data_IF_617117832964
#
_entry.id   IF_617117832964
#
_cell.length_a   1.000
_cell.length_b   1.000
_cell.length_c   1.000
_cell.angle_alpha   90.00
_cell.angle_beta   90.00
_cell.angle_gamma   90.00
#
_symmetry.space_group_name_H-M   'P 1'
#
loop_
_entity.id
_entity.type
_entity.pdbx_description
1 polymer ?
#
# COMPACT_ATOMS: atom_id res chain seq x y z
N UNK A 1 -23.03 28.67 -72.51
CA UNK A 1 -24.40 29.20 -72.88
C UNK A 1 -24.76 28.86 -71.10
N UNK A 2 -24.37 29.98 -70.09
CA UNK A 2 -24.58 31.17 -69.54
C UNK A 2 -25.99 31.54 -69.32
N UNK A 3 -26.45 31.72 -68.04
CA UNK A 3 -26.99 33.22 -67.32
C UNK A 3 -27.90 32.74 -66.32
N UNK A 4 -27.29 32.58 -65.37
CA UNK A 4 -27.86 33.81 -63.99
C UNK A 4 -28.70 34.57 -64.41
N UNK A 5 -29.55 35.53 -63.56
CA UNK A 5 -29.36 36.12 -62.28
C UNK A 5 -31.12 35.56 -61.61
N UNK A 6 -31.08 36.16 -60.07
CA UNK A 6 -30.70 37.31 -59.64
C UNK A 6 -31.04 37.34 -57.73
N UNK A 7 -30.90 37.63 -57.00
CA UNK A 7 -30.73 37.90 -55.22
C UNK A 7 -32.17 38.06 -54.72
N UNK A 8 -32.06 37.35 -53.38
CA UNK A 8 -32.57 37.94 -52.49
C UNK A 8 -32.39 37.40 -51.01
N UNK A 9 -32.03 38.40 -50.30
CA UNK A 9 -31.60 38.49 -48.59
C UNK A 9 -32.46 37.69 -47.64
N UNK A 10 -32.04 37.09 -46.68
CA UNK A 10 -31.15 37.46 -45.68
C UNK A 10 -30.96 36.88 -44.69
N UNK A 11 -29.77 36.54 -43.92
CA UNK A 11 -29.39 36.28 -42.26
C UNK A 11 -28.58 34.85 -42.14
N UNK A 12 -27.33 35.15 -42.37
CA UNK A 12 -26.61 34.32 -41.19
C UNK A 12 -26.29 34.31 -40.18
N UNK A 13 -26.27 33.55 -38.78
CA UNK A 13 -25.86 33.94 -37.51
C UNK A 13 -24.35 33.19 -37.61
N UNK A 14 -23.51 33.38 -36.88
CA UNK A 14 -22.57 33.39 -36.79
C UNK A 14 -21.99 31.98 -35.93
N UNK A 15 -20.59 31.38 -36.21
CA UNK A 15 -19.65 30.98 -35.56
C UNK A 15 -19.10 31.49 -34.75
N UNK A 16 -18.79 30.78 -33.31
CA UNK A 16 -17.94 31.45 -32.13
C UNK A 16 -16.68 30.95 -32.07
N UNK A 17 -15.72 31.51 -32.59
CA UNK A 17 -14.58 31.35 -32.18
C UNK A 17 -14.70 31.29 -30.67
N UNK A 18 -13.62 30.35 -29.77
CA UNK A 18 -13.40 30.13 -28.35
C UNK A 18 -11.76 31.74 -28.89
N UNK A 19 -11.62 32.38 -28.40
CA UNK A 19 -10.22 33.75 -27.84
C UNK A 19 -10.61 33.38 -26.52
N UNK A 20 -9.82 33.17 -25.50
CA UNK A 20 -9.33 33.89 -24.55
C UNK A 20 -8.99 35.27 -24.10
N UNK A 21 -9.84 35.68 -23.05
CA UNK A 21 -9.07 36.07 -21.98
C UNK A 21 -9.82 37.35 -20.81
N UNK A 22 -9.54 36.72 -19.79
CA UNK A 22 -9.72 38.06 -18.51
C UNK A 22 -11.36 38.43 -18.13
N UNK A 23 -11.35 38.16 -17.02
CA UNK A 23 -11.65 38.23 -15.58
C UNK A 23 -13.18 39.43 -15.48
N UNK A 24 -14.30 39.02 -15.41
CA UNK A 24 -14.71 39.37 -14.04
C UNK A 24 -16.27 38.62 -13.27
N UNK A 25 -16.09 38.79 -12.27
CA UNK A 25 -16.94 38.05 -11.09
C UNK A 25 -17.78 37.31 -11.56
N UNK A 26 -17.76 35.66 -10.59
CA UNK A 26 -19.10 35.32 -10.93
C UNK A 26 -19.08 34.10 -9.68
N UNK A 27 -19.50 34.63 -8.67
CA UNK A 27 -19.28 33.44 -7.60
C UNK A 27 -18.44 32.64 -7.16
N UNK A 28 -17.35 32.88 -6.57
CA UNK A 28 -16.49 31.70 -6.07
C UNK A 28 -17.32 30.60 -5.34
N UNK A 29 -17.12 29.38 -5.26
CA UNK A 29 -18.14 28.35 -5.37
C UNK A 29 -16.74 28.56 -3.39
N UNK A 30 -17.45 28.65 -2.71
CA UNK A 30 -16.52 28.66 -1.36
C UNK A 30 -16.53 27.99 -0.23
N UNK A 31 -16.64 26.62 -1.15
CA UNK A 31 -16.71 25.08 -0.14
C UNK A 31 -15.12 24.67 -0.70
N UNK A 32 -14.35 25.17 -1.00
CA UNK A 32 -13.08 24.22 -1.65
C UNK A 32 -12.50 25.45 -1.28
N UNK A 33 -12.67 26.77 -1.28
CA UNK A 33 -11.25 27.50 -0.99
C UNK A 33 -11.03 27.20 0.82
N UNK A 34 -11.86 27.21 1.64
CA UNK A 34 -11.92 27.13 3.23
C UNK A 34 -11.26 25.82 3.79
N UNK A 35 -11.09 25.04 2.58
CA UNK A 35 -10.58 23.22 2.93
C UNK A 35 -9.01 23.62 3.29
N UNK A 36 -8.71 23.62 1.94
CA UNK A 36 -7.20 23.92 1.63
C UNK A 36 -6.68 24.80 2.41
N UNK A 37 -6.95 26.02 2.96
CA UNK A 37 -6.86 26.91 4.35
C UNK A 37 -6.83 26.80 5.27
N UNK A 38 -7.56 26.04 5.79
CA UNK A 38 -7.77 25.21 7.03
C UNK A 38 -6.55 23.65 7.45
N UNK A 39 -6.08 22.96 6.11
CA UNK A 39 -5.76 22.23 5.86
C UNK A 39 -4.05 22.83 5.97
N UNK A 40 -3.84 23.82 5.08
CA UNK A 40 -2.53 24.18 5.34
C UNK A 40 -2.09 25.35 6.77
N UNK A 41 -3.05 25.43 7.68
CA UNK A 41 -2.87 26.05 8.68
C UNK A 41 -2.65 25.21 10.15
N UNK A 42 -3.25 23.78 10.04
CA UNK A 42 -3.05 22.87 11.07
C UNK A 42 -1.79 22.01 10.37
N UNK A 43 -1.52 21.90 8.79
CA UNK A 43 -0.02 21.27 8.10
C UNK A 43 1.34 22.16 9.55
N UNK A 44 1.25 23.39 9.44
CA UNK A 44 1.98 23.97 10.50
C UNK A 44 2.17 22.88 11.77
N UNK A 45 0.88 22.47 12.46
CA UNK A 45 1.04 22.02 13.69
C UNK A 45 1.61 20.56 13.89
N UNK A 46 1.69 19.61 12.21
CA UNK A 46 1.49 18.57 11.90
C UNK A 46 2.81 18.81 11.99
N UNK A 47 3.51 19.73 10.95
CA UNK A 47 4.94 19.43 10.51
C UNK A 47 5.61 20.04 11.66
N UNK A 48 5.55 20.32 12.43
CA UNK A 48 6.14 20.73 13.71
C UNK A 48 5.79 19.82 14.52
N UNK A 49 5.18 18.32 13.84
CA UNK A 49 5.94 17.10 14.83
C UNK A 49 4.72 16.94 16.19
N UNK A 50 3.74 17.65 15.92
CA UNK A 50 2.54 17.63 16.79
C UNK A 50 1.28 16.73 16.90
N UNK A 51 1.25 16.19 15.96
CA UNK A 51 0.74 15.03 15.39
C UNK A 51 1.22 13.77 14.71
N UNK A 52 0.86 12.59 14.71
CA UNK A 52 1.47 11.70 13.92
C UNK A 52 0.35 11.31 13.26
N UNK A 53 0.53 10.33 12.19
CA UNK A 53 -0.36 9.56 10.89
C UNK A 53 -0.91 8.63 11.94
N UNK A 54 -2.07 8.27 12.08
CA UNK A 54 -3.15 7.81 12.88
C UNK A 54 -3.66 6.89 12.36
N UNK A 55 -2.63 5.47 11.28
CA UNK A 55 -2.05 4.91 10.66
C UNK A 55 -1.03 4.29 11.12
N UNK A 56 -0.06 4.97 10.39
CA UNK A 56 1.23 4.50 10.61
C UNK A 56 1.95 4.92 11.67
N UNK A 57 1.62 5.81 12.49
CA UNK A 57 2.62 6.74 13.88
C UNK A 57 3.63 7.69 13.15
N UNK A 58 3.91 7.45 11.85
CA UNK A 58 5.04 8.34 11.44
C UNK A 58 4.63 9.93 11.17
N UNK A 59 6.25 10.84 10.76
CA UNK A 59 5.74 11.88 10.84
C UNK A 59 5.46 12.37 9.28
N UNK A 60 5.09 13.36 9.84
CA UNK A 60 4.69 14.01 8.26
C UNK A 60 5.88 15.23 7.47
N UNK A 61 7.12 14.68 7.56
CA UNK A 61 7.88 15.57 6.79
C UNK A 61 8.99 14.65 6.36
N UNK A 62 9.38 15.15 5.21
CA UNK A 62 10.20 14.42 4.68
C UNK A 62 11.90 14.59 4.92
N UNK A 63 11.67 16.00 5.66
CA UNK A 63 12.70 16.24 5.81
C UNK A 63 13.21 15.94 7.32
N UNK A 64 13.63 14.22 7.09
CA UNK A 64 13.85 13.66 8.98
C UNK A 64 15.52 14.13 9.09
N UNK A 65 15.54 14.19 10.51
CA UNK A 65 17.44 14.31 10.84
C UNK A 65 18.27 13.42 10.10
N UNK A 66 19.15 13.32 9.17
CA UNK A 66 19.88 12.33 9.02
C UNK A 66 21.89 12.84 9.55
N UNK A 67 21.98 11.65 9.77
CA UNK A 67 23.90 11.87 10.23
C UNK A 67 24.50 11.26 9.23
N UNK A 68 25.38 11.92 8.56
CA UNK A 68 25.92 11.63 7.33
C UNK A 68 27.72 11.34 7.97
N UNK A 69 27.63 11.06 8.98
CA UNK A 69 29.04 11.13 9.94
C UNK A 69 28.74 9.64 10.27
N UNK A 70 27.62 8.92 10.87
CA UNK A 70 27.15 8.11 11.44
C UNK A 70 27.75 8.12 13.37
N UNK A 71 28.33 9.49 13.67
CA UNK A 71 28.24 9.47 15.39
C UNK A 71 26.79 9.74 15.91
N UNK A 72 26.24 10.52 15.77
CA UNK A 72 24.84 10.71 16.05
C UNK A 72 23.77 9.54 16.43
N UNK A 73 23.23 9.44 17.55
CA UNK A 73 22.40 8.51 18.08
C UNK A 73 21.30 8.52 17.92
N UNK A 74 20.59 9.98 17.80
CA UNK A 74 19.51 10.61 17.84
C UNK A 74 19.25 10.63 15.89
N UNK A 75 19.93 10.76 15.36
CA UNK A 75 19.66 10.82 13.52
C UNK A 75 19.34 9.51 12.76
N UNK A 76 18.97 9.57 11.41
CA UNK A 76 19.16 7.99 10.82
C UNK A 76 20.15 8.41 10.37
N UNK A 77 20.42 7.29 9.84
CA UNK A 77 21.76 6.35 9.01
C UNK A 77 21.44 6.67 7.47
N UNK A 78 21.98 8.07 6.83
CA UNK A 78 22.43 8.42 5.67
C UNK A 78 22.74 7.20 4.95
N UNK A 79 23.38 6.45 5.02
CA UNK A 79 23.80 5.21 3.83
C UNK A 79 22.72 4.38 3.74
N UNK A 80 21.67 4.21 4.83
CA UNK A 80 19.92 3.25 4.44
C UNK A 80 19.31 4.04 3.94
N UNK A 81 19.00 5.69 4.27
CA UNK A 81 18.14 6.37 3.79
C UNK A 81 18.23 7.17 2.20
N UNK A 82 19.88 6.94 1.46
CA UNK A 82 19.52 8.10 0.66
C UNK A 82 19.43 7.90 -0.93
N UNK A 83 18.82 6.25 -0.73
CA UNK A 83 17.80 5.76 -1.48
C UNK A 83 16.64 5.73 -1.27
N UNK A 84 16.40 5.99 -0.14
CA UNK A 84 14.22 5.74 0.15
C UNK A 84 14.06 7.03 -0.32
N UNK A 85 12.72 6.21 -1.17
CA UNK A 85 11.96 7.42 -1.20
C UNK A 85 11.00 8.14 0.21
N UNK A 86 11.30 9.71 0.56
CA UNK A 86 10.82 9.79 1.91
C UNK A 86 9.33 10.67 1.41
N UNK A 87 9.52 11.12 0.26
CA UNK A 87 8.44 12.31 0.06
C UNK A 87 6.95 11.89 0.02
N UNK A 88 6.89 10.66 0.63
CA UNK A 88 5.36 9.82 0.60
C UNK A 88 4.96 10.54 2.42
N UNK A 89 5.63 10.81 2.71
CA UNK A 89 5.85 11.60 4.47
C UNK A 89 4.88 12.79 4.33
N UNK A 90 5.30 13.53 3.54
CA UNK A 90 4.40 14.88 3.02
C UNK A 90 3.30 15.12 2.38
N UNK A 91 2.72 13.97 1.76
CA UNK A 91 1.00 13.77 1.16
C UNK A 91 0.53 13.12 2.49
N UNK A 92 -0.23 14.69 2.86
CA UNK A 92 -1.35 13.40 3.97
C UNK A 92 -2.72 13.77 3.27
N UNK A 93 -3.72 13.16 4.40
CA UNK A 93 -4.81 13.06 4.16
C UNK A 93 -5.55 13.16 5.85
N UNK A 94 -7.13 13.45 5.66
CA UNK A 94 -7.59 13.94 7.16
C UNK A 94 -8.54 12.88 6.89
N UNK A 95 -9.03 12.74 8.12
CA UNK A 95 -10.80 12.44 8.43
C UNK A 95 -11.12 12.66 9.76
N UNK A 96 -12.08 13.80 9.57
CA UNK A 96 -13.23 14.71 11.00
C UNK A 96 -14.49 14.47 10.35
N UNK A 97 -15.25 15.22 10.82
CA UNK A 97 -17.16 15.27 10.19
C UNK A 97 -17.58 16.49 9.53
N UNK A 98 -17.70 16.49 8.34
CA UNK A 98 -17.77 17.63 7.46
C UNK A 98 -19.92 17.94 7.62
N UNK A 99 -20.61 18.87 8.07
CA UNK A 99 -21.66 18.40 8.73
C UNK A 99 -22.14 19.22 7.47
N UNK A 100 -21.60 19.87 6.06
CA UNK A 100 -22.01 20.58 5.16
C UNK A 100 -22.04 19.67 4.07
N UNK A 101 -21.43 18.98 3.69
CA UNK A 101 -21.12 17.96 3.15
C UNK A 101 -22.66 17.42 2.00
N UNK A 102 -22.83 16.89 0.53
CA UNK A 102 -23.85 16.08 0.16
C UNK A 102 -23.12 15.04 -0.60
N UNK A 103 -24.14 13.66 -0.16
CA UNK A 103 -23.37 12.21 -0.66
C UNK A 103 -23.01 11.27 0.19
N UNK A 104 -22.12 10.78 -0.91
CA UNK A 104 -21.74 9.67 0.07
C UNK A 104 -19.87 10.11 0.59
N UNK A 105 -19.44 10.85 -0.02
CA UNK A 105 -18.51 11.67 -0.26
C UNK A 105 -18.13 12.71 1.14
N UNK A 106 -18.42 12.16 2.58
CA UNK A 106 -18.25 13.49 3.45
C UNK A 106 -17.61 13.20 4.29
N UNK A 107 -16.53 13.75 5.17
CA UNK A 107 -15.73 13.48 5.99
C UNK A 107 -14.50 14.52 6.30
N UNK A 108 -14.61 15.74 6.96
CA UNK A 108 -13.83 16.06 7.72
C UNK A 108 -14.05 17.41 8.95
N UNK A 109 -13.58 17.16 10.06
CA UNK A 109 -13.30 18.07 10.93
C UNK A 109 -12.57 18.10 12.74
N UNK A 110 -11.92 18.77 13.20
CA UNK A 110 -10.65 19.18 13.75
C UNK A 110 -10.45 19.68 15.08
N UNK A 111 -10.10 18.88 16.34
CA UNK A 111 -10.05 19.37 17.10
C UNK A 111 -8.61 20.04 18.20
N UNK A 112 -8.53 21.52 18.40
CA UNK A 112 -8.65 22.58 19.71
C UNK A 112 -9.74 22.11 20.67
N UNK A 113 -9.98 22.21 21.53
CA UNK A 113 -11.33 22.45 22.91
C UNK A 113 -12.40 22.85 21.59
N UNK A 114 -13.48 22.61 21.49
CA UNK A 114 -14.64 23.55 20.88
C UNK A 114 -14.84 22.94 19.34
N UNK A 115 -13.64 22.51 18.78
CA UNK A 115 -13.75 22.44 17.76
C UNK A 115 -13.38 20.70 17.12
N UNK A 116 -14.40 20.59 16.13
CA UNK A 116 -14.78 18.73 16.42
C UNK A 116 -13.60 17.79 15.66
N UNK A 117 -13.76 16.32 15.46
CA UNK A 117 -12.47 15.80 15.60
C UNK A 117 -11.65 15.24 14.35
N UNK A 118 -10.41 15.83 14.35
CA UNK A 118 -9.93 14.91 13.01
C UNK A 118 -8.60 13.91 12.85
N UNK A 119 -8.43 12.94 12.25
CA UNK A 119 -7.16 12.31 12.26
C UNK A 119 -6.36 12.49 10.84
N UNK A 120 -5.37 12.98 11.63
CA UNK A 120 -4.72 13.22 10.05
C UNK A 120 -3.73 11.83 9.47
N UNK A 121 -3.82 11.24 8.13
CA UNK A 121 -2.65 10.30 8.03
C UNK A 121 -2.32 10.39 6.73
N UNK A 122 -1.84 9.83 6.14
CA UNK A 122 -1.07 9.54 4.73
C UNK A 122 -1.53 8.85 3.97
N UNK A 123 -1.56 9.62 2.65
CA UNK A 123 -2.21 8.90 1.27
C UNK A 123 -1.61 7.54 1.18
N UNK A 124 -0.53 6.95 1.37
CA UNK A 124 0.07 5.94 0.87
C UNK A 124 -0.75 5.34 1.95
N UNK A 125 -0.85 5.48 3.32
CA UNK A 125 -1.27 4.62 4.41
C UNK A 125 -2.70 4.10 3.96
N UNK A 126 -3.40 5.00 3.65
CA UNK A 126 -4.99 4.73 3.37
C UNK A 126 -5.09 3.91 1.89
N UNK A 127 -4.52 3.87 1.64
CA UNK A 127 -4.00 2.69 0.20
C UNK A 127 -3.73 1.53 0.63
N UNK A 128 -2.82 1.37 1.43
CA UNK A 128 -2.53 0.27 2.45
C UNK A 128 -3.78 -0.94 2.96
N UNK A 129 -4.81 0.65 4.01
CA UNK A 129 -6.01 0.64 4.46
C UNK A 129 -7.10 -0.18 3.85
N UNK A 130 -6.93 0.50 2.82
CA UNK A 130 -8.33 0.13 1.64
C UNK A 130 -7.90 -1.68 1.08
N UNK A 131 -6.46 -1.49 0.69
CA UNK A 131 -6.15 -2.98 0.47
C UNK A 131 -6.34 -3.75 1.73
N UNK A 132 -6.30 -3.81 2.84
CA UNK A 132 -6.61 -4.63 4.04
C UNK A 132 -8.44 -4.31 4.16
N UNK A 133 -9.21 -3.93 3.93
CA UNK A 133 -10.28 -3.49 4.02
C UNK A 133 -10.99 -4.85 2.76
N UNK A 134 -10.59 -4.30 1.84
CA UNK A 134 -11.11 -4.51 0.63
C UNK A 134 -11.04 -6.30 0.13
N UNK A 135 -10.01 -6.53 0.86
CA UNK A 135 -9.23 -7.91 0.79
C UNK A 135 -10.38 -9.33 1.45
N UNK A 136 -11.42 -8.66 2.55
CA UNK A 136 -12.31 -9.39 3.12
C UNK A 136 -13.66 -8.93 2.86
N UNK A 137 -13.57 -7.32 2.39
CA UNK A 137 -14.81 -6.60 2.30
C UNK A 137 -15.07 -5.77 0.85
N UNK A 138 -14.97 -6.62 -0.55
CA UNK A 138 -14.83 -5.22 -1.65
C UNK A 138 -15.76 -4.32 -1.35
N UNK A 139 -15.32 -3.39 -1.85
CA UNK A 139 -16.47 -2.21 -1.91
C UNK A 139 -15.38 -0.59 -1.65
N UNK A 140 -16.98 0.35 -1.79
CA UNK A 140 -15.95 1.55 -1.25
C UNK A 140 -16.21 1.56 0.07
N UNK A 141 -15.12 2.73 0.98
CA UNK A 141 -15.26 2.76 2.39
C UNK A 141 -15.88 4.11 2.39
N UNK A 142 -16.67 3.14 3.74
CA UNK A 142 -17.69 4.49 4.41
C UNK A 142 -17.07 5.19 5.29
N UNK A 143 -16.76 6.41 4.66
CA UNK A 143 -16.13 7.04 5.57
C UNK A 143 -16.55 7.82 6.75
N UNK A 144 -17.85 7.79 6.74
CA UNK A 144 -18.48 7.62 8.42
C UNK A 144 -18.45 6.30 9.31
N UNK A 145 -18.04 5.22 8.69
CA UNK A 145 -17.78 4.05 9.57
C UNK A 145 -16.57 3.92 10.06
N UNK A 146 -15.53 4.03 8.68
CA UNK A 146 -14.15 4.62 8.65
C UNK A 146 -13.38 5.54 10.12
N UNK A 147 -14.65 6.45 10.62
CA UNK A 147 -14.54 7.56 11.66
C UNK A 147 -14.44 6.87 13.05
N UNK A 148 -16.04 6.28 12.65
CA UNK A 148 -16.51 5.57 14.29
C UNK A 148 -15.21 4.48 14.81
N UNK A 149 -14.46 3.99 13.76
CA UNK A 149 -13.70 3.09 13.62
C UNK A 149 -12.41 3.70 14.58
N UNK A 150 -11.72 5.02 13.79
CA UNK A 150 -10.86 5.77 14.62
C UNK A 150 -11.22 6.15 15.80
N UNK A 151 -12.42 6.74 16.31
CA UNK A 151 -12.79 7.56 17.65
C UNK A 151 -12.65 6.23 18.48
N UNK A 152 -13.20 5.03 18.42
CA UNK A 152 -13.18 4.16 19.15
C UNK A 152 -11.80 3.45 19.39
N UNK A 153 -10.95 4.07 18.43
CA UNK A 153 -8.97 3.51 18.46
C UNK A 153 -8.87 4.67 19.28
N UNK A 154 -9.23 5.74 19.38
CA UNK A 154 -8.73 6.92 20.22
C UNK A 154 -9.11 6.78 21.74
N UNK A 155 -8.16 6.22 22.49
CA UNK A 155 -8.50 6.17 24.10
C UNK A 155 -7.84 7.58 24.93
N UNK A 156 -8.19 8.93 24.43
CA UNK A 156 -8.33 10.52 24.64
C UNK A 156 -7.07 11.09 24.46
N UNK A 157 -5.58 10.32 24.11
CA UNK A 157 -4.42 10.71 23.99
C UNK A 157 -4.50 11.30 22.25
N UNK A 158 -3.81 12.48 22.23
CA UNK A 158 -4.08 13.63 21.11
C UNK A 158 -3.13 13.57 20.31
N UNK A 159 -2.33 12.43 20.38
CA UNK A 159 -1.40 12.65 19.32
C UNK A 159 -1.41 10.95 18.29
N UNK A 160 -1.33 9.71 18.20
CA UNK A 160 -1.87 8.83 17.76
C UNK A 160 -3.00 8.12 18.83
N UNK A 161 -3.94 7.11 17.32
CA UNK A 161 -4.57 6.38 18.39
C UNK A 161 -3.80 5.28 19.06
N UNK A 162 -4.60 4.52 19.44
CA UNK A 162 -4.41 4.03 20.73
C UNK A 162 -4.36 2.03 20.01
N UNK A 163 -3.46 1.92 19.06
CA UNK A 163 -3.44 0.65 18.39
C UNK A 163 -2.05 0.15 19.16
N UNK A 164 -1.97 -0.58 18.45
CA UNK A 164 -0.63 -1.76 18.78
C UNK A 164 -0.24 -0.92 17.31
N UNK A 165 1.14 -0.02 16.86
CA UNK A 165 1.74 -0.30 15.65
C UNK A 165 3.31 -0.77 15.23
N UNK A 166 3.46 -1.71 15.99
CA UNK A 166 4.14 -3.29 15.46
C UNK A 166 5.62 -2.63 16.50
N UNK A 167 6.38 -3.23 15.91
CA UNK A 167 7.96 -3.07 16.35
C UNK A 167 9.11 -2.39 15.03
N UNK A 168 9.68 -0.91 15.08
CA UNK A 168 9.46 -0.14 16.07
C UNK A 168 8.02 0.21 16.79
N UNK A 169 8.01 0.32 18.11
CA UNK A 169 6.79 1.59 17.98
C UNK A 169 6.95 3.18 18.43
N UNK A 170 6.15 3.50 16.87
CA UNK A 170 6.46 4.85 17.20
C UNK A 170 6.51 6.13 18.35
N UNK A 171 6.96 6.77 18.15
CA UNK A 171 7.11 7.63 19.96
C UNK A 171 5.65 8.10 19.85
N UNK A 172 5.11 7.93 21.66
CA UNK A 172 4.02 8.69 22.13
C UNK A 172 3.91 10.11 22.67
N UNK A 173 5.36 10.66 22.43
CA UNK A 173 5.49 12.29 23.14
C UNK A 173 4.71 13.27 21.61
N UNK A 174 4.62 14.68 22.12
CA UNK A 174 4.18 15.40 21.44
C UNK A 174 4.85 15.72 20.22
N UNK A 175 6.55 15.32 20.69
CA UNK A 175 7.75 15.72 19.62
C UNK A 175 7.95 14.16 18.78
N UNK A 176 8.66 14.34 17.30
CA UNK A 176 8.74 13.16 16.43
C UNK A 176 10.29 13.14 17.21
N UNK A 177 10.77 11.91 17.98
CA UNK A 177 12.34 12.22 18.28
C UNK A 177 12.49 10.65 17.34
N UNK A 178 14.05 11.33 16.67
CA UNK A 178 14.71 10.16 15.81
C UNK A 178 15.44 9.49 16.30
N UNK A 179 15.18 8.38 16.36
CA UNK A 179 16.56 7.25 17.13
C UNK A 179 16.96 6.32 15.82
N UNK A 180 18.27 6.33 16.10
CA UNK A 180 19.01 4.83 15.04
C UNK A 180 18.09 3.97 15.06
N UNK A 181 18.29 3.28 14.00
CA UNK A 181 17.92 1.80 14.00
C UNK A 181 16.34 1.95 14.08
N UNK A 182 15.42 2.48 13.12
CA UNK A 182 14.43 3.14 13.86
C UNK A 182 14.20 3.67 12.01
N UNK A 183 14.87 3.46 11.35
CA UNK A 183 14.57 3.58 9.95
C UNK A 183 13.36 3.61 9.18
N UNK A 184 13.02 2.12 9.30
CA UNK A 184 11.93 1.48 8.94
C UNK A 184 10.52 2.27 9.50
N UNK A 185 10.13 3.44 9.80
CA UNK A 185 9.26 4.03 10.51
C UNK A 185 9.59 4.97 9.29
N UNK A 186 9.85 5.40 8.69
CA UNK A 186 9.86 6.50 7.50
C UNK A 186 10.45 5.86 6.43
N UNK A 187 10.40 4.93 5.21
CA UNK A 187 10.99 4.41 4.58
C UNK A 187 9.16 3.90 3.87
N UNK A 188 9.14 4.15 2.58
CA UNK A 188 8.02 3.99 2.11
C UNK A 188 7.45 2.29 1.76
N UNK A 189 6.20 2.10 2.35
CA UNK A 189 5.29 1.02 2.98
C UNK A 189 4.93 0.88 1.27
N UNK A 190 4.51 0.99 0.32
CA UNK A 190 4.19 0.74 -1.16
C UNK A 190 5.27 0.68 -2.00
N UNK A 191 5.69 1.91 -2.44
CA UNK A 191 6.96 2.06 -3.50
C UNK A 191 7.53 1.20 -2.99
N UNK A 192 8.39 0.19 -3.57
CA UNK A 192 9.05 -0.79 -3.03
C UNK A 192 9.77 -1.19 -4.69
N UNK A 193 10.52 -0.55 -5.36
CA UNK A 193 11.47 -0.92 -6.73
C UNK A 193 11.46 -2.03 -6.20
N UNK A 194 13.07 -3.02 -5.59
CA UNK A 194 13.48 -4.04 -5.66
C UNK A 194 12.62 -5.25 -5.58
N UNK A 195 11.23 -5.02 -4.89
CA UNK A 195 10.43 -5.71 -4.88
C UNK A 195 9.47 -6.16 -6.15
N UNK A 196 9.17 -4.95 -6.81
CA UNK A 196 8.52 -4.72 -8.32
C UNK A 196 9.78 -5.21 -9.31
N UNK A 197 10.62 -5.12 -9.27
CA UNK A 197 11.51 -5.90 -10.15
C UNK A 197 11.67 -7.22 -9.80
N UNK A 198 11.67 -8.00 -9.20
CA UNK A 198 11.77 -8.77 -8.50
C UNK A 198 10.19 -9.87 -9.11
N UNK A 199 9.14 -9.21 -8.87
CA UNK A 199 8.24 -9.89 -9.09
C UNK A 199 7.48 -9.72 -10.57
N UNK A 200 8.51 -8.51 -11.52
CA UNK A 200 8.15 -8.51 -12.91
C UNK A 200 8.88 -9.06 -13.77
N UNK A 201 10.14 -9.90 -12.93
CA UNK A 201 11.15 -10.76 -13.75
C UNK A 201 9.79 -11.85 -13.69
N UNK A 202 9.24 -12.56 -12.37
CA UNK A 202 8.48 -13.75 -12.34
C UNK A 202 7.41 -13.62 -13.72
N UNK A 203 6.69 -12.16 -13.60
CA UNK A 203 6.03 -12.35 -14.90
C UNK A 203 6.13 -12.54 -15.88
N UNK A 204 7.57 -12.01 -16.43
CA UNK A 204 8.26 -12.14 -17.46
C UNK A 204 8.35 -13.29 -18.14
N UNK A 205 8.53 -14.42 -16.69
CA UNK A 205 9.05 -16.00 -17.16
C UNK A 205 7.79 -16.93 -17.15
N UNK A 206 6.94 -15.79 -16.31
CA UNK A 206 5.06 -16.99 -16.62
C UNK A 206 4.95 -16.78 -17.85
N UNK A 207 4.99 -15.12 -19.02
CA UNK A 207 4.40 -15.09 -19.85
C UNK A 207 5.18 -15.57 -21.03
N UNK A 208 6.45 -15.78 -21.11
CA UNK A 208 7.66 -16.65 -21.89
C UNK A 208 7.45 -18.25 -22.28
N UNK A 209 7.15 -18.77 -20.70
CA UNK A 209 7.19 -20.28 -20.67
C UNK A 209 5.68 -20.78 -20.84
N UNK A 210 4.37 -19.79 -21.51
CA UNK A 210 3.41 -20.84 -21.87
C UNK A 210 4.25 -21.15 -23.31
N UNK A 211 4.52 -20.33 -23.74
CA UNK A 211 4.91 -20.72 -25.27
C UNK A 211 5.95 -22.05 -25.46
N UNK A 212 6.66 -22.25 -24.91
CA UNK A 212 7.98 -23.53 -25.21
C UNK A 212 7.39 -24.81 -24.07
N UNK A 213 6.49 -25.82 -24.44
CA UNK A 213 6.68 -26.88 -23.96
C UNK A 213 7.53 -28.16 -24.82
N UNK A 214 8.75 -28.13 -24.11
CA UNK A 214 9.92 -29.28 -24.34
C UNK A 214 9.81 -30.26 -23.32
N UNK A 215 9.57 -31.62 -23.89
CA UNK A 215 10.20 -32.94 -23.44
C UNK A 215 10.64 -33.00 -21.97
N UNK A 216 9.85 -33.35 -21.23
CA UNK A 216 9.65 -33.83 -19.70
C UNK A 216 10.37 -35.21 -19.61
N UNK A 217 11.88 -35.18 -19.08
CA UNK A 217 12.31 -36.77 -18.91
C UNK A 217 12.07 -36.78 -17.17
N UNK A 218 11.07 -38.62 -17.26
CA UNK A 218 10.97 -38.55 -16.28
C UNK A 218 12.00 -39.21 -15.34
N UNK A 219 12.31 -38.59 -14.38
CA UNK A 219 12.95 -38.72 -13.24
C UNK A 219 12.54 -39.98 -12.65
N UNK A 220 12.51 -41.50 -12.55
CA UNK A 220 12.40 -42.73 -12.02
C UNK A 220 12.34 -42.84 -10.57
N UNK A 221 13.24 -42.23 -9.78
CA UNK A 221 13.72 -42.75 -8.15
C UNK A 221 12.70 -41.51 -7.19
N UNK A 222 11.43 -40.97 -7.90
CA UNK A 222 11.09 -39.55 -6.88
C UNK A 222 10.08 -40.62 -5.51
N UNK A 223 10.88 -40.10 -4.23
CA UNK A 223 10.00 -40.55 -3.55
C UNK A 223 8.44 -40.61 -2.96
N UNK A 224 7.91 -39.33 -3.24
CA UNK A 224 6.88 -39.23 -3.76
C UNK A 224 5.67 -40.18 -4.69
N UNK A 225 6.42 -40.66 -5.43
CA UNK A 225 5.74 -41.51 -6.25
C UNK A 225 4.97 -42.76 -5.38
N UNK A 226 5.31 -42.86 -4.22
CA UNK A 226 4.67 -44.05 -3.69
C UNK A 226 3.77 -43.71 -2.85
N UNK A 227 3.45 -42.30 -2.88
CA UNK A 227 2.16 -41.53 -1.79
C UNK A 227 1.22 -41.31 -3.33
N UNK A 228 -0.31 -41.81 -2.47
CA UNK A 228 -1.42 -41.36 -3.12
C UNK A 228 -1.41 -40.10 -3.46
N UNK A 229 -2.40 -39.65 -4.44
CA UNK A 229 -2.47 -38.43 -5.43
C UNK A 229 -3.34 -37.70 -3.33
N UNK A 230 -4.12 -38.50 -2.71
CA UNK A 230 -4.81 -37.71 -2.01
C UNK A 230 -3.58 -36.95 -0.41
N UNK A 231 -2.80 -37.96 -0.40
CA UNK A 231 -1.59 -37.50 0.84
C UNK A 231 -0.52 -36.75 0.13
N UNK A 232 -0.41 -36.83 -1.17
CA UNK A 232 0.54 -35.36 -1.55
C UNK A 232 -0.42 -34.15 -1.32
N UNK A 233 -1.77 -34.10 -1.32
CA UNK A 233 -2.38 -32.73 -1.21
C UNK A 233 -2.49 -32.53 0.16
N UNK A 234 -2.65 -33.56 1.27
CA UNK A 234 -2.75 -33.59 2.65
C UNK A 234 -1.60 -32.79 3.12
N UNK A 235 -0.47 -33.31 1.89
CA UNK A 235 0.87 -32.78 2.48
C UNK A 235 0.77 -31.17 2.18
N UNK A 236 0.35 -30.85 0.76
CA UNK A 236 0.30 -29.68 0.49
C UNK A 236 -0.35 -29.00 1.39
N UNK A 237 -1.62 -29.24 2.04
CA UNK A 237 -2.23 -28.46 3.60
C UNK A 237 -1.47 -28.41 4.31
N UNK A 238 -0.63 -28.73 4.81
CA UNK A 238 0.06 -28.80 6.03
C UNK A 238 1.14 -27.24 5.81
N UNK A 239 1.66 -27.28 4.94
CA UNK A 239 2.61 -26.34 3.91
C UNK A 239 2.89 -25.23 3.79
N UNK A 240 3.26 -24.41 4.44
CA UNK A 240 3.34 -23.00 3.76
C UNK A 240 3.28 -22.54 1.98
N UNK A 241 3.21 -21.65 1.43
CA UNK A 241 3.47 -21.44 0.35
C UNK A 241 4.65 -21.42 -0.10
N UNK A 242 5.75 -20.97 0.49
CA UNK A 242 7.37 -20.96 -0.02
C UNK A 242 7.59 -22.41 -0.29
N UNK A 243 7.08 -23.16 1.13
CA UNK A 243 7.50 -24.57 1.35
C UNK A 243 6.60 -25.25 0.18
N UNK A 244 5.45 -25.17 -0.02
CA UNK A 244 4.75 -25.81 -1.43
C UNK A 244 5.77 -25.74 -2.65
N UNK A 245 5.85 -24.60 -2.88
CA UNK A 245 6.57 -23.98 -4.14
C UNK A 245 8.27 -24.82 -4.51
N UNK A 246 8.98 -24.42 -3.59
CA UNK A 246 9.98 -25.41 -2.80
C UNK A 246 9.80 -26.83 -2.98
N UNK A 247 9.04 -27.53 -2.51
CA UNK A 247 8.74 -28.84 -2.89
C UNK A 247 8.83 -29.12 -4.29
N UNK A 248 7.76 -28.40 -4.86
CA UNK A 248 7.30 -28.87 -6.42
C UNK A 248 8.60 -27.91 -7.39
N UNK A 249 9.49 -27.46 -7.03
CA UNK A 249 10.63 -27.54 -7.56
C UNK A 249 11.52 -28.74 -7.23
N UNK A 250 11.91 -28.66 -5.99
CA UNK A 250 12.56 -30.05 -5.98
C UNK A 250 12.09 -31.20 -6.19
N UNK A 251 10.72 -31.80 -6.08
CA UNK A 251 10.22 -33.04 -6.97
C UNK A 251 9.41 -32.96 -8.27
N UNK A 252 10.02 -33.56 -9.07
CA UNK A 252 8.57 -33.92 -10.63
C UNK A 252 7.37 -34.44 -10.49
N UNK A 253 7.23 -34.88 -8.96
CA UNK A 253 5.93 -35.85 -8.94
C UNK A 253 5.34 -34.73 -7.79
N UNK A 254 5.85 -34.05 -7.03
CA UNK A 254 4.87 -32.67 -6.58
C UNK A 254 4.88 -31.89 -7.42
N UNK A 255 5.48 -30.87 -8.39
CA UNK A 255 5.39 -30.36 -9.37
C UNK A 255 4.29 -30.46 -9.86
N UNK A 256 3.75 -31.74 -10.75
CA UNK A 256 2.98 -32.52 -11.72
C UNK A 256 1.18 -32.47 -10.51
N UNK A 257 1.59 -32.61 -8.83
CA UNK A 257 0.77 -32.75 -8.06
C UNK A 257 -0.34 -31.36 -8.29
N UNK A 258 -1.83 -31.28 -8.58
CA UNK A 258 -2.57 -29.98 -8.94
C UNK A 258 -2.75 -29.63 -7.70
N UNK A 259 -2.45 -27.83 -7.57
CA UNK A 259 -3.00 -27.17 -6.12
C UNK A 259 -3.86 -26.69 -6.76
N UNK A 260 -5.30 -26.78 -6.27
CA UNK A 260 -6.20 -25.78 -6.35
C UNK A 260 -5.87 -24.28 -6.07
N UNK A 261 -6.65 -23.87 -7.29
CA UNK A 261 -6.69 -21.72 -7.11
C UNK A 261 -7.17 -21.40 -5.80
N UNK A 262 -8.19 -22.07 -5.19
CA UNK A 262 -8.88 -21.72 -4.19
C UNK A 262 -7.94 -21.58 -2.97
N UNK A 263 -7.28 -22.65 -2.71
CA UNK A 263 -6.27 -23.43 -1.62
C UNK A 263 -4.78 -22.57 -2.03
N UNK A 264 -4.42 -22.16 -2.71
CA UNK A 264 -3.77 -21.28 -3.05
C UNK A 264 -3.50 -19.98 -2.83
N UNK A 265 -5.01 -19.27 -3.01
CA UNK A 265 -5.25 -18.05 -3.02
C UNK A 265 -5.63 -17.65 -1.22
N UNK A 266 -5.78 -18.65 -0.98
CA UNK A 266 -6.47 -18.87 0.57
C UNK A 266 -4.85 -19.02 1.16
N UNK A 267 -3.82 -19.60 1.10
CA UNK A 267 -2.76 -19.90 2.07
C UNK A 267 -1.89 -19.24 1.84
N UNK A 268 -1.84 -17.86 0.95
CA UNK A 268 -1.11 -16.66 0.46
C UNK A 268 -2.05 -15.77 1.30
N UNK A 269 -3.33 -15.22 1.17
CA UNK A 269 -4.05 -14.48 1.85
C UNK A 269 -3.64 -14.32 3.42
N UNK A 270 -3.67 -15.97 4.02
CA UNK A 270 -3.81 -16.18 5.25
C UNK A 270 -2.25 -15.94 5.84
N UNK A 271 -0.72 -15.91 4.91
CA UNK A 271 0.11 -15.95 5.39
C UNK A 271 0.94 -14.52 4.69
N UNK A 272 0.35 -14.18 3.55
CA UNK A 272 1.48 -12.92 3.24
C UNK A 272 0.05 -11.94 2.62
N UNK A 273 -0.80 -11.59 3.47
CA UNK A 273 -2.05 -11.07 2.95
C UNK A 273 -1.75 -9.19 2.71
N UNK A 274 -0.38 -8.58 3.30
CA UNK A 274 0.20 -7.62 2.61
C UNK A 274 1.04 -7.39 1.19
N UNK A 275 1.72 -8.58 0.90
CA UNK A 275 2.28 -8.49 -0.35
C UNK A 275 0.99 -8.99 -1.80
N UNK A 276 0.47 -7.77 -1.52
CA UNK A 276 -0.79 -7.99 -2.61
C UNK A 276 0.15 -8.43 -4.30
N UNK A 277 1.10 -7.95 -4.52
CA UNK A 277 1.84 -8.12 -5.91
C UNK A 277 1.86 -9.55 -5.88
N UNK A 278 1.74 -10.44 -4.88
CA UNK A 278 2.42 -11.98 -5.14
C UNK A 278 0.44 -12.56 -5.44
N UNK A 279 -0.28 -12.17 -4.89
CA UNK A 279 -1.61 -12.59 -4.75
C UNK A 279 -2.55 -12.44 -6.01
N UNK A 280 -1.50 -11.28 -6.93
CA UNK A 280 -1.99 -11.20 -8.14
C UNK A 280 -1.24 -12.17 -9.32
N UNK A 281 -0.07 -13.20 -8.93
CA UNK A 281 0.56 -14.11 -9.81
C UNK A 281 -0.53 -15.28 -9.67
N UNK A 282 -0.09 -16.06 -10.76
CA UNK A 282 -0.97 -17.20 -11.18
C UNK A 282 0.00 -18.51 -10.34
N UNK A 283 -0.62 -19.50 -10.02
CA UNK A 283 0.32 -20.45 -9.69
C UNK A 283 1.20 -20.94 -10.04
N UNK A 284 2.42 -20.98 -9.92
CA UNK A 284 3.69 -21.45 -10.82
C UNK A 284 3.56 -22.76 -11.63
N UNK A 285 3.68 -22.74 -12.97
CA UNK A 285 3.69 -24.05 -13.57
C UNK A 285 4.99 -24.44 -13.91
N UNK A 286 6.02 -24.21 -13.47
CA UNK A 286 7.30 -24.52 -14.09
C UNK A 286 8.16 -24.30 -12.64
N UNK A 287 9.12 -25.40 -12.96
CA UNK A 287 9.60 -25.63 -11.38
C UNK A 287 10.80 -24.79 -11.37
N UNK A 288 11.71 -23.95 -12.63
CA UNK A 288 12.51 -23.07 -11.90
C UNK A 288 11.74 -21.35 -11.53
N UNK A 289 10.32 -21.66 -12.23
CA UNK A 289 9.19 -20.20 -11.70
C UNK A 289 9.29 -20.91 -10.11
N UNK A 290 8.74 -21.70 -9.86
CA UNK A 290 8.46 -22.25 -8.43
C UNK A 290 9.44 -21.83 -7.41
N UNK A 291 10.84 -22.47 -8.03
CA UNK A 291 12.12 -21.97 -7.04
C UNK A 291 12.09 -20.67 -7.06
N UNK A 292 12.48 -19.72 -7.66
CA UNK A 292 12.27 -18.23 -7.69
C UNK A 292 10.90 -17.70 -6.79
N UNK A 293 10.05 -17.75 -7.22
CA UNK A 293 8.60 -17.18 -6.50
C UNK A 293 9.11 -17.58 -4.68
N UNK A 294 9.98 -19.23 -4.77
CA UNK A 294 9.89 -19.66 -3.13
C UNK A 294 11.05 -18.87 -2.81
N UNK A 295 12.09 -18.42 -3.24
CA UNK A 295 13.01 -17.82 -2.67
C UNK A 295 12.51 -16.71 -2.42
N UNK A 296 11.74 -15.67 -3.64
CA UNK A 296 11.35 -14.42 -3.05
C UNK A 296 10.36 -14.57 -1.62
N UNK A 297 9.63 -15.55 -1.71
CA UNK A 297 8.09 -15.83 -0.58
C UNK A 297 9.26 -15.42 0.67
N UNK A 298 10.26 -16.63 0.96
CA UNK A 298 11.21 -16.72 1.57
C UNK A 298 11.96 -15.65 2.32
N UNK A 299 12.34 -14.93 1.47
CA UNK A 299 13.42 -13.43 1.63
C UNK A 299 11.58 -12.55 1.75
N UNK A 300 10.72 -12.53 2.09
CA UNK A 300 9.44 -11.97 2.52
C UNK A 300 9.21 -12.14 3.79
N UNK A 301 9.22 -13.12 4.49
CA UNK A 301 8.99 -13.80 5.41
C UNK A 301 10.11 -13.70 6.65
N UNK A 302 11.49 -14.00 6.36
CA UNK A 302 12.83 -13.99 6.87
C UNK A 302 13.05 -12.67 7.61
N UNK A 303 12.32 -11.85 7.13
CA UNK A 303 12.39 -10.23 7.32
C UNK A 303 13.66 -9.24 6.52
N UNK A 304 13.52 -8.14 6.46
CA UNK A 304 14.31 -7.20 6.79
C UNK A 304 15.34 -7.55 7.96
N UNK A 305 16.00 -8.83 7.77
CA UNK A 305 17.37 -9.08 8.25
C UNK A 305 18.57 -8.74 6.31
N UNK A 306 19.19 -8.02 7.18
CA UNK A 306 20.35 -7.97 6.23
C UNK A 306 21.28 -8.81 5.31
N UNK A 307 20.82 -9.45 4.57
CA UNK A 307 21.37 -10.94 3.28
C UNK A 307 22.78 -9.82 2.56
N UNK A 308 22.89 -8.59 3.13
CA UNK A 308 23.99 -7.48 2.15
C UNK A 308 23.03 -7.32 0.61
N UNK A 309 22.14 -7.23 0.66
CA UNK A 309 21.33 -6.27 -0.36
C UNK A 309 20.66 -5.31 0.11
N UNK A 310 20.67 -4.03 -0.86
CA UNK A 310 19.56 -2.76 -0.20
C UNK A 310 19.16 -2.81 0.91
N UNK A 311 19.38 -1.88 2.07
CA UNK A 311 18.64 -1.76 3.24
C UNK A 311 16.82 -1.18 2.94
N UNK A 312 16.91 -0.55 1.38
CA UNK A 312 15.36 -0.24 1.33
C UNK A 312 14.26 -1.10 0.75
N UNK A 313 14.63 -2.09 -0.08
CA UNK A 313 13.73 -3.47 -0.26
C UNK A 313 13.26 -3.56 0.84
N UNK A 314 13.84 -4.32 2.04
CA UNK A 314 14.34 -4.71 3.25
C UNK A 314 13.31 -4.13 4.36
N UNK A 315 13.70 -2.57 4.63
CA UNK A 315 12.94 -1.64 5.09
C UNK A 315 11.33 -1.67 4.66
N UNK A 316 11.10 -1.08 3.39
CA UNK A 316 9.78 -0.41 2.69
C UNK A 316 8.37 -1.57 3.03
N UNK A 317 9.52 -3.19 2.97
CA UNK A 317 8.40 -4.13 3.31
C UNK A 317 7.94 -4.75 4.34
N UNK A 318 9.59 -4.48 5.64
CA UNK A 318 8.89 -4.44 6.80
C UNK A 318 8.07 -3.52 7.61
N UNK A 319 8.27 -1.95 6.74
CA UNK A 319 7.29 -0.82 7.38
C UNK A 319 5.88 -1.03 6.82
N UNK A 320 5.48 -1.95 5.28
CA UNK A 320 4.15 -2.33 5.00
C UNK A 320 3.65 -3.30 5.91
N UNK A 321 3.81 -4.43 6.18
CA UNK A 321 3.96 -5.38 7.15
C UNK A 321 3.79 -5.10 8.51
N UNK A 322 4.08 -4.01 8.81
CA UNK A 322 4.14 -3.35 10.74
C UNK A 322 2.47 -2.58 10.31
N UNK A 323 2.49 -1.63 9.30
CA UNK A 323 1.56 -0.85 9.03
C UNK A 323 0.17 -1.68 8.60
N UNK A 324 0.27 -2.90 8.08
CA UNK A 324 -0.51 -3.89 7.97
C UNK A 324 -1.58 -4.04 8.79
N UNK A 325 -0.45 -4.70 10.03
CA UNK A 325 -0.96 -5.07 11.33
C UNK A 325 -2.01 -3.85 12.23
N UNK A 326 -1.81 -2.81 11.99
CA UNK A 326 -2.41 -1.68 12.24
C UNK A 326 -3.60 -1.73 11.65
N UNK A 327 -3.95 -1.78 10.48
CA UNK A 327 -5.02 -1.71 9.06
C UNK A 327 -5.56 -3.12 9.88
N UNK A 328 -5.59 -3.85 10.57
CA UNK A 328 -5.98 -5.50 10.56
C UNK A 328 -6.80 -4.61 12.06
N UNK A 329 -6.31 -4.18 12.56
CA UNK A 329 -6.93 -3.60 13.94
C UNK A 329 -8.03 -2.75 14.01
N UNK A 330 -7.46 -1.50 12.55
CA UNK A 330 -8.68 -0.47 12.37
C UNK A 330 -9.83 -1.72 11.37
N UNK A 331 -9.46 -2.45 10.59
CA UNK A 331 -10.31 -2.63 9.77
C UNK A 331 -11.57 -3.96 10.76
N UNK A 332 -11.05 -4.12 12.03
CA UNK A 332 -11.92 -5.70 13.29
C UNK A 332 -12.88 -4.38 13.46
N UNK A 333 -12.00 -2.90 13.92
CA UNK A 333 -13.78 -2.13 14.46
C UNK A 333 -14.44 -1.20 13.30
N UNK A 334 -13.82 -1.38 12.04
CA UNK A 334 -14.33 -1.10 10.65
C UNK A 334 -15.96 -1.98 10.51
N UNK A 335 -15.48 -3.20 10.61
CA UNK A 335 -16.18 -4.56 10.57
C UNK A 335 -17.88 -4.52 11.58
N UNK A 336 -17.41 -4.25 12.99
CA UNK A 336 -18.41 -4.30 13.76
C UNK A 336 -19.74 -3.60 13.59
#
# INVERSE_FOLDING_TARGET
MVATPTNGHTRQAPGTNLHMTTNHIGRANLSSVSQHEIIRAQREKWVAGRFFCAICGGPFSSQVDMDCEGTDERAYRFDILEHCNLEWLDELRALGINPDATGSDKYHDFAEIGEPHVFPFHSVCYEVLKRCISLRQPGEIQGNKLYQAFEQANGGRYVRLQLDYGKPDPPVEQVWETVRGQEILVVNPVDIPELESEINDIKCLLDTKTHLDIERKLHKDDIFSRLSIDLRHKIFKHLCPESILALKAASQIMHTTWVPRSMWDAKLVDTYPWLWEVLELSVPQSQEIEDKTSRLLLACREQGESTGRSYGYTLGLANRRRIWGVCEQIRSKYLE
#
